data_IF_422100180468
#
_entry.id   IF_422100180468
#
_cell.length_a   1.000
_cell.length_b   1.000
_cell.length_c   1.000
_cell.angle_alpha   90.00
_cell.angle_beta   90.00
_cell.angle_gamma   90.00
#
_symmetry.space_group_name_H-M   'P 1'
#
loop_
_entity.id
_entity.type
_entity.pdbx_description
1 polymer ?
#
# COMPACT_ATOMS: atom_id res chain seq x y z
N UNK A 1 -21.27 16.13 22.07
CA UNK A 1 -21.47 14.60 21.78
C UNK A 1 -20.06 14.73 20.48
N UNK A 2 -19.59 13.10 20.92
CA UNK A 2 -18.59 12.91 19.63
C UNK A 2 -19.34 13.46 18.43
N UNK A 3 -18.29 13.38 16.92
CA UNK A 3 -18.65 13.39 15.84
C UNK A 3 -19.47 15.29 15.60
N UNK A 4 -19.61 15.72 16.57
CA UNK A 4 -20.24 16.94 15.95
C UNK A 4 -19.60 17.68 15.45
N UNK A 5 -20.03 18.14 14.02
CA UNK A 5 -19.03 19.64 13.91
C UNK A 5 -19.69 20.88 14.64
N UNK A 6 -18.80 21.75 14.91
CA UNK A 6 -19.26 23.05 16.23
C UNK A 6 -17.93 24.15 15.51
N UNK A 7 -18.83 25.42 15.66
CA UNK A 7 -17.80 26.48 15.37
C UNK A 7 -18.09 27.01 17.16
N UNK A 8 -16.75 26.99 17.48
CA UNK A 8 -16.07 27.57 18.90
C UNK A 8 -15.58 29.08 18.26
N UNK A 9 -16.20 30.25 18.78
CA UNK A 9 -15.49 31.72 19.00
C UNK A 9 -15.06 31.92 20.69
N UNK A 10 -14.17 32.42 20.40
CA UNK A 10 -13.44 32.70 21.93
C UNK A 10 -12.19 33.41 21.73
N UNK A 11 -11.37 33.54 22.66
CA UNK A 11 -10.27 34.46 22.64
C UNK A 11 -8.97 32.68 23.46
N UNK A 12 -8.12 33.27 22.42
CA UNK A 12 -7.07 32.18 22.91
C UNK A 12 -6.26 32.38 24.26
N UNK A 13 -6.43 30.99 24.93
CA UNK A 13 -5.27 31.49 26.29
C UNK A 13 -4.40 30.69 26.78
N UNK A 14 -3.12 30.83 27.40
CA UNK A 14 -2.29 29.89 27.72
C UNK A 14 -3.06 28.72 28.41
N UNK A 15 -2.95 27.53 28.41
CA UNK A 15 -3.12 26.47 29.50
C UNK A 15 -2.41 26.77 31.01
N UNK A 16 -3.58 26.42 31.99
CA UNK A 16 -2.14 26.50 33.26
C UNK A 16 -1.23 25.35 33.33
N UNK A 17 -0.57 25.66 34.64
CA UNK A 17 -0.12 24.55 34.77
C UNK A 17 -0.74 23.39 34.99
N UNK A 18 0.13 22.01 34.23
CA UNK A 18 -0.75 20.52 34.59
C UNK A 18 -1.99 20.37 33.76
N UNK A 19 -2.19 21.49 33.09
CA UNK A 19 -3.64 21.36 31.68
C UNK A 19 -2.67 20.88 30.51
N UNK A 20 -1.32 21.76 30.28
CA UNK A 20 -0.66 21.18 29.37
C UNK A 20 -0.49 19.78 28.46
N UNK A 21 -1.02 19.04 27.28
CA UNK A 21 -0.85 18.37 26.75
C UNK A 21 0.16 17.98 25.59
N UNK A 22 1.58 17.58 25.75
CA UNK A 22 2.10 17.03 24.98
C UNK A 22 1.75 16.40 23.70
N UNK A 23 0.90 15.43 24.01
CA UNK A 23 0.54 14.84 22.81
C UNK A 23 -0.49 15.19 21.88
N UNK A 24 -0.86 17.01 21.96
CA UNK A 24 -1.61 17.63 20.80
C UNK A 24 -0.47 18.71 20.76
N UNK A 25 -0.55 18.91 19.51
CA UNK A 25 0.38 20.20 18.88
C UNK A 25 -0.26 21.59 19.11
N UNK A 26 -1.25 21.44 19.33
CA UNK A 26 -2.06 22.95 20.12
C UNK A 26 -2.04 22.89 21.73
N UNK A 27 -1.53 21.72 22.95
CA UNK A 27 -1.56 21.37 23.54
C UNK A 27 -1.20 22.65 25.05
N UNK A 28 -0.18 23.33 24.57
CA UNK A 28 -0.01 24.65 25.44
C UNK A 28 -1.39 25.98 25.46
N UNK A 29 -2.64 25.60 24.56
CA UNK A 29 -2.85 26.75 24.31
C UNK A 29 -4.63 26.07 24.04
N UNK A 30 -5.34 26.59 25.05
CA UNK A 30 -7.20 26.90 24.82
C UNK A 30 -7.93 27.77 23.87
N UNK A 31 -9.22 27.51 23.96
CA UNK A 31 -9.75 28.79 23.53
C UNK A 31 -11.33 28.80 24.79
N UNK A 32 -11.17 29.71 25.53
CA UNK A 32 -11.81 30.47 26.26
C UNK A 32 -13.31 30.73 25.30
N UNK A 33 -14.25 29.56 25.24
CA UNK A 33 -15.20 30.08 24.17
C UNK A 33 -16.34 30.99 24.67
N UNK A 34 -16.72 32.24 24.10
CA UNK A 34 -17.83 32.62 24.36
C UNK A 34 -18.99 32.53 23.46
N UNK A 35 -18.68 31.67 22.10
CA UNK A 35 -20.23 31.61 21.82
C UNK A 35 -19.32 29.70 21.41
N UNK A 36 -20.58 29.16 20.91
CA UNK A 36 -20.64 27.49 20.94
C UNK A 36 -22.08 27.60 19.70
N UNK A 37 -21.52 26.90 18.34
CA UNK A 37 -22.60 26.63 17.33
C UNK A 37 -22.33 25.17 16.53
N UNK A 38 -23.55 24.59 17.07
CA UNK A 38 -23.11 23.18 16.28
C UNK A 38 -24.13 23.48 14.67
N UNK A 39 -22.70 23.17 13.99
CA UNK A 39 -23.16 23.61 12.56
C UNK A 39 -23.97 21.88 11.67
N UNK A 40 -23.02 20.72 12.31
CA UNK A 40 -23.78 19.33 12.21
C UNK A 40 -23.89 18.58 13.37
N UNK A 41 -24.69 17.87 12.82
CA UNK A 41 -25.51 17.01 14.45
C UNK A 41 -24.54 15.22 13.84
N UNK A 42 -23.64 13.98 14.45
CA UNK A 42 -23.84 12.96 14.29
C UNK A 42 -24.51 12.45 14.94
N UNK A 43 -24.85 10.95 14.60
CA UNK A 43 -25.76 10.27 15.36
C UNK A 43 -24.25 9.35 15.80
N UNK A 44 -24.33 8.11 16.81
CA UNK A 44 -23.62 7.64 17.30
C UNK A 44 -22.81 6.78 16.45
N UNK A 45 -21.27 6.63 16.66
CA UNK A 45 -20.63 5.46 15.35
C UNK A 45 -20.62 4.36 15.52
N UNK A 46 -20.78 3.40 15.16
CA UNK A 46 -21.17 1.78 14.53
C UNK A 46 -19.70 1.16 15.56
N UNK A 47 -18.54 2.22 15.06
CA UNK A 47 -17.45 2.04 16.00
C UNK A 47 -16.40 3.43 16.19
N UNK A 48 -15.66 3.25 17.54
CA UNK A 48 -15.13 4.52 17.97
C UNK A 48 -13.94 4.50 17.23
N UNK A 49 -13.71 5.18 16.22
CA UNK A 49 -12.27 5.22 16.07
C UNK A 49 -10.96 5.42 16.76
N UNK A 50 -11.18 6.37 17.69
CA UNK A 50 -10.18 6.84 18.88
C UNK A 50 -10.44 6.38 19.98
N UNK A 51 -11.01 4.98 20.09
CA UNK A 51 -11.15 4.29 21.49
C UNK A 51 -10.08 3.61 21.72
N UNK A 52 -8.55 3.73 22.13
CA UNK A 52 -7.69 2.76 22.71
C UNK A 52 -7.94 1.45 23.02
N UNK A 53 -8.71 1.06 24.11
CA UNK A 53 -9.04 0.02 25.10
C UNK A 53 -10.38 -0.29 24.15
N UNK A 54 -11.21 -0.35 23.19
CA UNK A 54 -12.31 -1.14 23.11
C UNK A 54 -12.64 -1.21 21.40
N UNK A 55 -11.62 -1.78 20.78
CA UNK A 55 -11.29 -2.37 19.37
C UNK A 55 -12.92 -2.92 18.73
N UNK A 56 -13.58 -2.43 18.10
CA UNK A 56 -14.45 -3.45 17.81
C UNK A 56 -13.79 -4.59 16.98
N UNK A 57 -14.88 -5.50 17.06
CA UNK A 57 -14.17 -6.95 16.24
C UNK A 57 -14.23 -6.69 14.83
N UNK A 58 -13.77 -7.54 13.96
CA UNK A 58 -12.76 -7.11 12.95
C UNK A 58 -14.26 -7.25 11.82
N UNK A 59 -14.77 -8.04 11.89
CA UNK A 59 -16.11 -7.93 11.19
C UNK A 59 -16.67 -6.76 10.76
N UNK A 60 -17.13 -5.93 12.22
CA UNK A 60 -17.60 -4.48 11.99
C UNK A 60 -16.54 -3.56 11.68
N UNK A 61 -15.39 -3.88 11.90
CA UNK A 61 -14.68 -2.70 11.41
C UNK A 61 -14.49 -2.87 9.82
N UNK A 62 -14.74 -4.26 9.22
CA UNK A 62 -14.73 -4.16 7.60
C UNK A 62 -15.95 -3.91 7.61
N UNK A 63 -16.75 -4.11 7.75
CA UNK A 63 -18.34 -2.93 7.71
C UNK A 63 -18.41 -1.93 7.40
N UNK A 64 -17.43 -1.77 8.24
CA UNK A 64 -17.31 -0.19 8.69
C UNK A 64 -16.03 0.75 8.07
N UNK A 65 -15.31 0.04 7.54
CA UNK A 65 -14.24 0.21 7.08
C UNK A 65 -13.34 1.60 7.04
N UNK A 66 -14.28 2.68 6.13
CA UNK A 66 -14.24 3.96 6.00
C UNK A 66 -14.01 4.97 7.50
N UNK A 67 -15.19 4.32 8.28
CA UNK A 67 -14.90 4.49 9.98
C UNK A 67 -13.51 4.14 10.77
N UNK A 68 -12.66 3.02 10.29
CA UNK A 68 -12.01 2.09 10.63
C UNK A 68 -10.27 2.76 10.06
N UNK A 69 -10.79 3.66 8.85
CA UNK A 69 -9.39 3.96 8.14
C UNK A 69 -9.23 5.76 9.21
N UNK A 70 -10.16 5.88 9.57
CA UNK A 70 -9.96 6.76 10.50
C UNK A 70 -8.96 6.87 11.65
N UNK A 71 -8.62 5.69 12.03
CA UNK A 71 -7.82 5.42 13.15
C UNK A 71 -6.10 5.62 13.05
N UNK A 72 -5.50 6.64 13.95
CA UNK A 72 -4.09 6.27 13.62
C UNK A 72 -3.07 5.63 12.75
N UNK A 73 -3.58 4.66 13.70
CA UNK A 73 -2.58 2.83 12.97
C UNK A 73 -2.95 2.98 11.52
N UNK A 74 -4.06 2.76 11.10
CA UNK A 74 -4.79 3.16 9.55
C UNK A 74 -4.15 4.14 8.92
N UNK A 75 -4.39 5.03 9.53
CA UNK A 75 -3.69 6.32 8.75
C UNK A 75 -2.16 6.61 8.60
N UNK A 76 -1.57 5.81 9.16
CA UNK A 76 -0.18 5.91 9.22
C UNK A 76 0.31 4.61 8.38
N UNK A 77 -0.48 3.41 8.16
CA UNK A 77 0.06 2.44 7.45
C UNK A 77 -0.21 3.04 6.06
N UNK A 78 -1.48 4.20 5.65
CA UNK A 78 -1.59 4.20 4.39
C UNK A 78 -0.78 5.51 3.83
N UNK A 79 -0.13 6.00 4.69
CA UNK A 79 0.94 7.56 4.61
C UNK A 79 2.25 6.51 4.57
N UNK A 80 2.45 5.24 5.38
CA UNK A 80 3.74 4.37 4.72
C UNK A 80 3.47 3.79 3.21
N UNK A 81 2.69 3.01 3.13
CA UNK A 81 1.91 2.50 1.41
C UNK A 81 2.40 3.40 0.55
N UNK A 82 2.09 4.56 0.72
CA UNK A 82 1.64 5.90 -0.39
C UNK A 82 3.87 6.18 -0.48
N UNK A 83 4.49 6.15 0.63
CA UNK A 83 6.07 6.82 0.76
C UNK A 83 6.87 5.74 0.44
N UNK A 84 6.68 4.41 0.43
CA UNK A 84 7.18 2.98 0.22
C UNK A 84 6.68 2.95 -1.60
N UNK A 85 5.51 3.23 -2.29
CA UNK A 85 5.34 3.25 -3.78
C UNK A 85 6.46 4.45 -4.41
N UNK A 86 6.88 5.70 -3.40
CA UNK A 86 6.65 6.59 -4.21
C UNK A 86 8.35 6.57 -3.91
N UNK A 87 9.42 5.46 -3.05
CA UNK A 87 10.75 5.36 -3.17
C UNK A 87 11.20 4.02 -4.06
N UNK A 88 10.27 3.55 -4.44
CA UNK A 88 9.93 2.22 -5.58
C UNK A 88 10.16 3.18 -6.75
N UNK A 89 9.03 4.19 -7.04
CA UNK A 89 9.53 4.81 -8.42
C UNK A 89 10.76 5.84 -8.53
N UNK A 90 11.09 6.54 -7.25
CA UNK A 90 12.69 7.30 -7.57
C UNK A 90 13.67 6.36 -7.72
N UNK A 91 13.65 5.17 -6.77
CA UNK A 91 14.30 4.05 -7.75
C UNK A 91 14.67 3.37 -8.45
N UNK A 92 13.58 3.25 -9.45
CA UNK A 92 13.37 2.75 -10.25
C UNK A 92 13.56 3.77 -11.31
N UNK A 93 13.07 4.85 -11.75
CA UNK A 93 13.06 6.22 -12.70
C UNK A 93 14.96 6.17 -12.98
N UNK A 94 15.49 6.24 -11.60
CA UNK A 94 16.80 6.91 -11.34
C UNK A 94 17.99 5.73 -12.12
N UNK A 95 16.99 4.31 -12.50
CA UNK A 95 17.78 3.57 -13.37
C UNK A 95 17.35 2.76 -14.55
N UNK A 96 16.68 4.01 -15.06
CA UNK A 96 16.29 4.39 -16.01
C UNK A 96 15.14 3.56 -17.01
N UNK A 97 14.53 2.68 -15.44
CA UNK A 97 13.15 2.18 -15.78
C UNK A 97 11.88 3.25 -16.27
N UNK A 98 11.46 2.44 -17.30
CA UNK A 98 9.75 3.57 -18.30
C UNK A 98 8.79 2.56 -17.26
N UNK A 99 8.08 3.59 -16.05
CA UNK A 99 6.73 3.09 -15.69
C UNK A 99 5.50 2.74 -17.46
N UNK A 100 5.27 1.97 -17.22
CA UNK A 100 3.88 1.67 -18.01
C UNK A 100 2.89 0.84 -17.44
N UNK A 101 1.94 1.18 -17.40
CA UNK A 101 0.49 0.55 -17.03
C UNK A 101 -0.04 -0.52 -18.44
N UNK A 102 -0.11 -1.37 -17.80
CA UNK A 102 -1.16 -2.18 -18.98
C UNK A 102 -2.15 -2.82 -18.76
N UNK A 103 -3.16 -2.91 -19.73
CA UNK A 103 -4.68 -3.06 -19.92
C UNK A 103 -5.10 -4.12 -18.89
N UNK A 104 -6.15 -3.55 -18.49
CA UNK A 104 -6.62 -4.60 -16.67
C UNK A 104 -8.03 -5.33 -17.32
N UNK A 105 -8.01 -5.12 -18.87
CA UNK A 105 -9.48 -6.18 -19.44
C UNK A 105 -8.73 -6.74 -20.46
N UNK A 106 -8.27 -7.90 -20.12
CA UNK A 106 -7.34 -8.67 -21.18
C UNK A 106 -8.05 -9.89 -21.48
N UNK A 107 -7.39 -10.56 -22.26
CA UNK A 107 -7.42 -12.25 -22.66
C UNK A 107 -7.16 -12.68 -21.21
N UNK A 108 -7.24 -13.99 -21.13
CA UNK A 108 -7.15 -15.13 -20.42
C UNK A 108 -5.89 -15.78 -20.50
N UNK A 109 -5.43 -15.57 -19.40
CA UNK A 109 -3.41 -16.07 -19.88
C UNK A 109 -3.39 -17.55 -19.07
N UNK A 110 -2.77 -18.22 -19.39
CA UNK A 110 -1.90 -19.70 -18.91
C UNK A 110 -1.39 -19.70 -17.70
N UNK A 111 -1.29 -18.54 -16.91
CA UNK A 111 -0.48 -17.87 -15.56
C UNK A 111 -0.84 -19.85 -14.34
N UNK A 112 -1.51 -20.51 -14.59
CA UNK A 112 -1.63 -21.45 -13.39
C UNK A 112 -2.45 -20.83 -12.45
N UNK A 113 -3.05 -19.88 -12.26
CA UNK A 113 -4.31 -19.63 -11.16
C UNK A 113 -5.84 -19.34 -12.13
N UNK A 114 -6.91 -19.40 -11.67
CA UNK A 114 -7.81 -19.50 -12.24
C UNK A 114 -7.72 -18.02 -12.22
N UNK A 115 -8.75 -17.13 -13.54
CA UNK A 115 -8.85 -16.28 -13.79
C UNK A 115 -10.33 -15.46 -13.57
N UNK A 116 -10.65 -14.29 -12.80
CA UNK A 116 -11.51 -14.01 -12.94
C UNK A 116 -12.24 -13.29 -14.30
N UNK A 117 -13.45 -13.72 -14.64
CA UNK A 117 -13.55 -13.85 -16.17
C UNK A 117 -15.07 -12.80 -16.02
N UNK A 118 -14.63 -11.28 -16.89
CA UNK A 118 -15.92 -10.99 -16.94
C UNK A 118 -16.50 -10.79 -18.37
N UNK A 119 -17.89 -10.84 -18.36
CA UNK A 119 -18.62 -11.28 -19.50
C UNK A 119 -19.02 -9.95 -20.40
N UNK A 120 -18.25 -10.40 -21.60
CA UNK A 120 -18.39 -9.62 -22.42
C UNK A 120 -20.22 -9.00 -22.90
N UNK A 121 -20.14 -7.52 -22.51
CA UNK A 121 -21.38 -6.87 -23.41
C UNK A 121 -21.50 -6.83 -24.85
N UNK A 122 -20.44 -6.86 -25.52
CA UNK A 122 -20.49 -6.45 -27.25
C UNK A 122 -20.62 -8.20 -27.83
N UNK A 123 -19.93 -9.00 -27.28
CA UNK A 123 -19.68 -10.18 -28.11
C UNK A 123 -20.53 -10.92 -27.29
N UNK A 124 -21.52 -11.65 -27.51
CA UNK A 124 -22.63 -12.72 -26.87
C UNK A 124 -21.43 -14.19 -26.85
N UNK A 125 -21.01 -14.59 -25.64
CA UNK A 125 -20.19 -16.12 -25.36
C UNK A 125 -18.90 -15.61 -25.31
N UNK A 126 -18.68 -14.36 -25.10
CA UNK A 126 -17.11 -13.81 -24.76
C UNK A 126 -16.63 -13.36 -23.93
N UNK A 127 -15.68 -13.83 -22.97
CA UNK A 127 -15.40 -12.76 -21.97
C UNK A 127 -13.90 -12.10 -22.18
N UNK A 128 -13.45 -11.11 -21.33
CA UNK A 128 -12.74 -11.01 -20.79
C UNK A 128 -12.16 -11.23 -19.63
N UNK A 129 -10.87 -11.22 -19.20
CA UNK A 129 -9.88 -12.11 -18.23
C UNK A 129 -9.39 -10.74 -17.41
N UNK A 130 -9.32 -10.09 -15.59
CA UNK A 130 -8.41 -9.77 -15.43
C UNK A 130 -6.78 -10.39 -15.23
N UNK A 131 -6.18 -9.42 -15.10
CA UNK A 131 -4.91 -10.35 -15.31
C UNK A 131 -4.21 -11.22 -13.94
N UNK A 132 -3.91 -12.01 -14.27
CA UNK A 132 -2.58 -12.70 -13.32
C UNK A 132 -1.65 -11.93 -12.78
N UNK A 133 -0.84 -11.46 -14.05
CA UNK A 133 0.58 -10.63 -14.06
C UNK A 133 0.72 -9.87 -15.34
N UNK A 134 1.26 -8.74 -16.28
CA UNK A 134 0.97 -8.40 -16.94
C UNK A 134 2.35 -8.78 -18.07
N UNK A 135 2.46 -10.41 -18.01
CA UNK A 135 3.77 -11.22 -18.77
C UNK A 135 3.69 -10.95 -19.83
N UNK A 136 2.46 -11.20 -20.93
CA UNK A 136 2.55 -11.24 -22.07
C UNK A 136 2.92 -10.09 -22.85
N UNK A 137 2.27 -8.50 -21.59
CA UNK A 137 2.32 -7.15 -22.33
C UNK A 137 3.49 -6.79 -22.12
N UNK A 138 4.18 -7.19 -21.24
CA UNK A 138 5.75 -6.47 -21.10
C UNK A 138 6.74 -7.09 -21.59
N UNK A 139 6.58 -8.50 -22.22
CA UNK A 139 7.40 -8.96 -23.34
C UNK A 139 6.83 -8.29 -24.64
N UNK A 140 5.99 -8.21 -24.60
CA UNK A 140 5.11 -7.26 -26.08
C UNK A 140 5.86 -5.99 -26.13
N UNK A 141 5.95 -5.09 -24.97
CA UNK A 141 6.82 -3.73 -24.48
C UNK A 141 8.47 -3.70 -24.92
N UNK A 142 8.92 -5.19 -24.75
CA UNK A 142 10.15 -5.63 -25.10
C UNK A 142 10.54 -5.55 -26.57
N UNK A 143 9.65 -6.48 -27.52
CA UNK A 143 9.51 -6.18 -28.48
C UNK A 143 9.53 -4.67 -29.09
N UNK A 144 8.77 -4.52 -28.71
CA UNK A 144 8.19 -2.90 -28.93
C UNK A 144 9.18 -1.48 -28.67
N UNK A 145 10.59 -2.40 -28.35
CA UNK A 145 12.00 -1.24 -28.26
C UNK A 145 11.96 -0.71 -26.55
N UNK A 146 10.96 -0.84 -25.71
CA UNK A 146 11.43 -0.53 -24.34
C UNK A 146 12.25 -1.84 -23.73
N UNK A 147 13.62 -1.04 -23.73
CA UNK A 147 14.15 -2.16 -22.91
C UNK A 147 14.09 -2.03 -21.45
N UNK A 148 13.75 -1.21 -20.53
CA UNK A 148 13.68 -1.37 -19.17
C UNK A 148 12.25 -0.85 -18.70
N UNK A 149 11.31 -1.89 -18.34
CA UNK A 149 9.93 -1.29 -17.77
C UNK A 149 9.75 -1.87 -16.64
N UNK A 150 9.01 -1.40 -16.00
CA UNK A 150 8.04 -1.57 -14.86
C UNK A 150 6.72 -1.04 -14.51
N UNK A 151 6.24 -1.64 -13.67
CA UNK A 151 4.79 -1.07 -13.02
C UNK A 151 4.69 -1.59 -11.69
N UNK A 152 3.83 -0.76 -10.73
CA UNK A 152 2.97 -1.59 -9.73
C UNK A 152 1.88 -2.01 -10.30
N UNK A 153 1.99 -2.97 -10.92
CA UNK A 153 0.67 -4.22 -11.24
C UNK A 153 -0.20 -4.51 -10.48
N UNK A 154 -1.73 -4.43 -10.37
CA UNK A 154 -2.81 -4.91 -9.83
C UNK A 154 -3.24 -6.66 -10.83
N UNK A 155 -2.93 -7.24 -9.86
CA UNK A 155 -3.16 -8.64 -10.44
C UNK A 155 -4.09 -9.43 -9.55
N UNK A 156 -4.59 -10.59 -10.06
CA UNK A 156 -5.81 -11.16 -9.49
C UNK A 156 -5.92 -12.53 -9.93
N UNK A 157 -6.00 -12.93 -8.97
CA UNK A 157 -6.09 -14.43 -8.88
C UNK A 157 -7.14 -15.10 -8.17
N UNK A 158 -8.13 -15.77 -8.80
CA UNK A 158 -9.12 -16.82 -8.35
C UNK A 158 -8.82 -18.26 -7.46
N UNK A 159 -8.18 -17.82 -6.24
CA UNK A 159 -7.38 -18.75 -5.37
C UNK A 159 -8.67 -18.85 -4.42
N UNK A 160 -8.25 -19.62 -3.68
CA UNK A 160 -8.67 -20.18 -2.40
C UNK A 160 -8.10 -19.32 -1.38
N UNK A 161 -9.07 -18.83 -0.44
CA UNK A 161 -8.35 -17.80 0.83
C UNK A 161 -7.21 -18.45 1.75
N UNK A 162 -6.58 -18.03 2.23
CA UNK A 162 -5.70 -18.23 3.11
C UNK A 162 -5.43 -17.64 4.24
N UNK A 163 -4.75 -18.37 5.44
CA UNK A 163 -4.96 -17.19 6.52
C UNK A 163 -3.88 -16.18 6.61
N UNK A 164 -2.83 -16.40 5.52
CA UNK A 164 -1.46 -15.42 5.64
C UNK A 164 -1.92 -14.32 4.32
N UNK A 165 -3.02 -14.97 3.32
CA UNK A 165 -2.65 -14.53 2.11
C UNK A 165 -4.38 -13.45 1.67
N UNK A 166 -3.97 -12.48 1.18
CA UNK A 166 -5.41 -11.75 0.93
C UNK A 166 -6.28 -12.65 -0.73
N UNK A 167 -7.63 -12.60 -0.58
CA UNK A 167 -8.42 -12.66 -1.64
C UNK A 167 -8.73 -12.10 -2.56
N UNK A 168 -7.91 -13.00 -3.88
CA UNK A 168 -8.53 -11.46 -4.82
C UNK A 168 -7.31 -10.58 -5.20
N UNK A 169 -7.33 -9.15 -5.23
CA UNK A 169 -6.46 -7.96 -5.90
C UNK A 169 -5.10 -8.19 -5.22
N UNK A 170 -4.02 -8.26 -5.66
CA UNK A 170 -2.79 -7.67 -5.02
C UNK A 170 -2.12 -7.06 -6.02
N UNK A 171 -1.09 -6.53 -5.21
CA UNK A 171 0.12 -5.62 -6.34
C UNK A 171 1.55 -6.15 -6.21
N UNK A 172 2.03 -5.96 -7.22
CA UNK A 172 3.12 -6.62 -7.72
C UNK A 172 4.17 -5.60 -8.35
N UNK A 173 5.25 -5.59 -7.76
CA UNK A 173 6.59 -4.52 -8.51
C UNK A 173 6.92 -5.19 -9.34
N UNK A 174 6.02 -5.57 -10.90
CA UNK A 174 6.38 -5.62 -11.80
C UNK A 174 7.15 -5.36 -12.95
N UNK A 175 8.61 -6.08 -13.80
CA UNK A 175 9.76 -5.49 -14.23
C UNK A 175 9.85 -6.38 -15.02
N UNK A 176 10.84 -5.85 -16.43
CA UNK A 176 11.27 -6.43 -17.49
C UNK A 176 12.73 -5.69 -18.12
N UNK A 177 13.66 -6.97 -18.61
CA UNK A 177 15.08 -6.13 -19.04
C UNK A 177 15.02 -6.84 -20.14
N UNK A 178 15.32 -6.21 -21.37
CA UNK A 178 15.87 -6.72 -22.64
C UNK A 178 17.18 -7.11 -22.42
N UNK A 179 18.02 -8.15 -23.56
CA UNK A 179 19.32 -7.85 -23.34
C UNK A 179 20.21 -8.52 -22.19
N UNK A 180 19.42 -9.12 -21.21
CA UNK A 180 19.68 -9.45 -19.97
C UNK A 180 20.68 -10.68 -20.15
N UNK A 181 21.60 -11.32 -20.00
CA UNK A 181 22.35 -12.87 -20.15
C UNK A 181 21.83 -13.76 -19.39
N UNK A 182 21.62 -13.07 -18.19
CA UNK A 182 21.28 -13.85 -16.89
C UNK A 182 20.76 -13.52 -15.51
N UNK A 183 19.80 -14.40 -14.90
CA UNK A 183 19.25 -13.86 -14.11
C UNK A 183 19.82 -12.87 -12.95
N UNK A 184 20.81 -13.03 -12.68
CA UNK A 184 21.72 -12.62 -11.66
C UNK A 184 21.99 -10.98 -11.82
N UNK A 185 21.93 -10.25 -13.31
CA UNK A 185 22.00 -8.96 -13.81
C UNK A 185 20.64 -8.12 -13.05
N UNK A 186 19.20 -8.88 -13.70
CA UNK A 186 17.82 -8.81 -12.95
C UNK A 186 17.97 -8.52 -11.44
N UNK A 187 18.78 -9.25 -10.70
CA UNK A 187 18.74 -9.57 -8.97
C UNK A 187 19.62 -8.29 -8.91
N UNK A 188 20.49 -8.11 -9.18
CA UNK A 188 21.63 -6.75 -8.85
C UNK A 188 21.01 -5.82 -9.14
N UNK A 189 19.76 -5.56 -9.73
CA UNK A 189 19.00 -4.60 -9.87
C UNK A 189 18.09 -4.33 -9.21
N UNK A 190 17.33 -5.27 -7.98
CA UNK A 190 15.92 -5.39 -7.75
C UNK A 190 16.86 -5.48 -6.10
N UNK A 191 17.83 -6.12 -5.77
CA UNK A 191 18.40 -6.56 -4.32
C UNK A 191 18.70 -4.90 -3.61
N UNK A 192 19.64 -4.16 -3.76
CA UNK A 192 19.21 -2.45 -3.50
C UNK A 192 18.29 -2.11 -2.69
N UNK A 193 17.11 -1.95 -3.69
CA UNK A 193 15.60 -1.80 -3.96
C UNK A 193 15.00 -2.65 -2.51
N UNK A 194 14.91 -3.74 -2.26
CA UNK A 194 15.00 -4.97 -1.32
C UNK A 194 15.28 -4.46 -0.08
N UNK A 195 16.99 -4.20 0.40
CA UNK A 195 17.16 -3.75 1.20
C UNK A 195 17.31 -2.36 1.63
N UNK A 196 16.95 -1.24 1.04
CA UNK A 196 16.20 -0.39 1.48
C UNK A 196 15.23 -0.26 2.01
N UNK A 197 14.09 -0.89 0.78
CA UNK A 197 12.39 -1.35 1.48
C UNK A 197 12.64 -2.04 2.91
N UNK A 198 13.63 -3.02 2.85
CA UNK A 198 13.76 -3.70 4.50
C UNK A 198 13.53 -2.43 5.50
N UNK A 199 15.04 -1.87 5.61
CA UNK A 199 15.67 -0.92 6.28
C UNK A 199 14.62 -0.09 7.07
N UNK A 200 14.06 0.98 5.89
CA UNK A 200 13.05 2.24 6.13
C UNK A 200 11.76 1.62 6.63
N UNK A 201 11.27 0.57 6.08
CA UNK A 201 9.78 0.42 6.10
C UNK A 201 9.39 -1.00 7.12
N UNK A 202 10.30 -2.23 7.17
CA UNK A 202 10.72 -2.74 8.48
C UNK A 202 11.06 -2.55 9.61
N UNK A 203 12.16 -1.63 9.55
CA UNK A 203 12.65 -1.63 10.69
C UNK A 203 13.43 -3.16 10.87
N UNK A 204 13.84 -3.85 10.12
CA UNK A 204 14.34 -4.81 10.37
C UNK A 204 15.67 -5.15 9.54
N UNK A 205 16.82 -5.78 9.98
CA UNK A 205 17.91 -6.07 9.33
C UNK A 205 17.69 -7.21 8.35
N UNK A 206 17.77 -7.16 7.26
CA UNK A 206 18.20 -8.47 6.07
C UNK A 206 19.36 -9.32 7.39
N UNK A 207 19.28 -10.64 8.10
CA UNK A 207 19.84 -11.16 8.37
C UNK A 207 20.15 -12.08 7.08
N UNK A 208 21.28 -12.38 7.06
CA UNK A 208 22.32 -13.47 5.86
C UNK A 208 21.48 -14.97 6.92
N UNK A 209 21.60 -15.99 6.52
CA UNK A 209 22.02 -17.43 6.82
C UNK A 209 22.52 -18.42 7.73
N UNK A 210 23.73 -17.26 7.46
CA UNK A 210 25.06 -17.56 8.36
C UNK A 210 25.35 -16.49 9.76
N UNK A 211 24.17 -16.14 9.74
CA UNK A 211 24.43 -14.80 10.83
C UNK A 211 24.74 -14.00 10.81
N UNK A 212 25.51 -13.40 9.81
CA UNK A 212 25.58 -11.77 9.30
C UNK A 212 24.75 -10.79 9.05
N UNK A 213 25.09 -9.93 9.28
CA UNK A 213 24.09 -8.57 9.49
C UNK A 213 24.45 -8.63 8.06
N UNK A 214 23.24 -8.55 6.92
CA UNK A 214 23.33 -7.92 5.73
C UNK A 214 22.55 -6.45 5.79
N UNK A 215 24.22 -5.80 5.83
CA UNK A 215 23.50 -4.04 5.83
C UNK A 215 24.73 -3.35 5.73
N UNK A 216 25.60 -3.54 5.18
CA UNK A 216 26.99 -3.45 4.72
C UNK A 216 27.20 -3.39 3.19
N UNK A 217 26.15 -3.48 2.17
CA UNK A 217 26.51 -3.71 0.64
C UNK A 217 26.45 -5.37 0.67
N UNK A 218 26.96 -6.04 1.32
CA UNK A 218 26.82 -8.03 1.14
C UNK A 218 25.79 -8.30 0.40
N UNK A 219 26.03 -8.87 -0.63
CA UNK A 219 24.31 -9.41 -1.48
C UNK A 219 23.77 -10.79 -0.71
N UNK A 220 22.76 -10.29 -0.96
CA UNK A 220 21.58 -11.48 -0.37
C UNK A 220 22.11 -12.59 -0.91
N UNK A 221 22.07 -13.30 0.17
CA UNK A 221 22.46 -15.03 0.01
C UNK A 221 21.45 -15.83 -0.95
N UNK A 222 22.22 -16.46 -1.56
CA UNK A 222 21.89 -17.41 -2.71
C UNK A 222 21.64 -18.71 -2.45
N UNK A 223 20.99 -19.26 -2.49
CA UNK A 223 20.04 -20.72 -2.40
C UNK A 223 19.58 -21.13 -3.21
N UNK A 224 20.25 -22.44 -3.70
CA UNK A 224 20.00 -23.62 -4.68
C UNK A 224 18.62 -24.14 -3.79
N UNK A 225 17.52 -24.49 -4.90
CA UNK A 225 16.18 -25.50 -4.57
C UNK A 225 17.31 -27.26 -4.61
#
# INVERSE_FOLDING_TARGET
RDEFVVRACGVVAERGEGLKNPNIASGDVEIVVDNLEILNRAETLPIQPFAEDNQAGEELRFKYRYLDLRRPKMQNMLKKRAEMYRRIHEYMDGRDFIEIQTPILANSSPEGARDFLIPSRLQEGKFYALPQAPQQFKQLLMVGGVSRYYQLAACFRDEDPRADRLYGEFYQLDLEMSFAENGEEVRTEVEPLMKQLATDFAGKKLLDLSDLAVGDGSPIPRISY
#
